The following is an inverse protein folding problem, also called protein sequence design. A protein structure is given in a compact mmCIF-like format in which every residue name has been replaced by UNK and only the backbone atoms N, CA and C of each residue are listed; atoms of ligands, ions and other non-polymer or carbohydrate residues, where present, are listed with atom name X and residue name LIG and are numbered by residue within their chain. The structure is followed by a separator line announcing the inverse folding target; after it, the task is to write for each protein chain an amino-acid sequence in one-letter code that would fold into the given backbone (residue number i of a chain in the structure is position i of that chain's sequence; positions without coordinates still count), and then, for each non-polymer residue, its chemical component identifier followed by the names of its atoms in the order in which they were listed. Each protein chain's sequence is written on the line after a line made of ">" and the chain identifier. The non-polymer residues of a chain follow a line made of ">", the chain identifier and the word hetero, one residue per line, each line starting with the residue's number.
data_IF_278590319494
#
_entry.id   IF_278590319494
#
_cell.length_a   1.000
_cell.length_b   1.000
_cell.length_c   1.000
_cell.angle_alpha   90.00
_cell.angle_beta   90.00
_cell.angle_gamma   90.00
#
_symmetry.space_group_name_H-M   'P 1'
#
loop_
_entity.id
_entity.type
_entity.pdbx_description
1 polymer ?
#
# COMPACT_ATOMS: atom_id res chain seq x y z
N UNK A 1 16.31 54.54 -17.84
CA UNK A 1 16.11 53.41 -17.47
C UNK A 1 15.11 53.35 -16.06
N UNK A 2 14.39 53.34 -16.42
CA UNK A 2 12.57 53.05 -15.53
C UNK A 2 11.87 52.59 -16.50
N UNK A 3 11.45 51.32 -15.84
CA UNK A 3 10.07 50.89 -15.98
C UNK A 3 10.05 49.55 -16.75
N UNK A 4 10.41 49.66 -18.33
CA UNK A 4 10.35 48.55 -19.56
C UNK A 4 11.35 47.68 -18.85
N UNK A 5 12.71 47.50 -18.16
CA UNK A 5 13.74 46.92 -17.60
C UNK A 5 13.25 45.78 -16.65
N UNK A 6 12.37 46.54 -15.60
CA UNK A 6 11.83 46.29 -14.61
C UNK A 6 10.88 45.43 -14.33
N UNK A 7 10.15 45.90 -15.38
CA UNK A 7 8.49 45.02 -15.71
C UNK A 7 9.55 43.27 -16.20
N UNK A 8 10.45 43.44 -17.29
CA UNK A 8 10.64 42.17 -17.97
C UNK A 8 11.35 41.35 -17.02
N UNK A 9 12.47 42.16 -15.83
CA UNK A 9 13.22 41.19 -15.17
C UNK A 9 11.85 40.49 -13.65
N UNK A 10 10.84 41.22 -13.37
CA UNK A 10 10.19 40.69 -12.64
C UNK A 10 9.11 39.75 -13.36
N UNK A 11 9.08 39.59 -14.81
CA UNK A 11 8.41 39.09 -15.14
C UNK A 11 9.37 37.55 -15.98
N UNK A 12 10.43 37.94 -16.22
CA UNK A 12 11.46 36.66 -16.10
C UNK A 12 12.04 35.38 -14.58
N UNK A 13 11.82 36.71 -13.58
CA UNK A 13 11.98 35.89 -12.01
C UNK A 13 10.54 35.18 -11.81
N UNK A 14 9.50 35.47 -12.16
CA UNK A 14 8.30 34.45 -12.08
C UNK A 14 8.44 33.40 -12.75
N UNK A 15 8.97 33.40 -13.93
CA UNK A 15 9.05 32.42 -14.69
C UNK A 15 9.83 30.93 -14.16
N UNK A 16 10.87 31.93 -14.18
CA UNK A 16 12.43 30.71 -13.31
C UNK A 16 11.40 29.97 -11.71
N UNK A 17 10.54 31.26 -10.75
CA UNK A 17 9.91 30.52 -10.16
C UNK A 17 8.56 29.16 -10.72
N UNK A 18 7.72 29.98 -11.01
CA UNK A 18 6.72 29.25 -11.79
C UNK A 18 7.53 27.53 -12.83
N UNK A 19 8.96 27.53 -13.14
CA UNK A 19 9.38 26.75 -13.55
C UNK A 19 9.93 25.34 -12.70
N UNK A 20 10.39 26.16 -11.47
CA UNK A 20 11.00 25.02 -10.94
C UNK A 20 9.77 24.60 -9.89
N UNK A 21 8.88 25.68 -9.38
CA UNK A 21 7.83 25.19 -9.00
C UNK A 21 6.75 23.53 -9.50
N UNK A 22 7.04 24.32 -11.26
CA UNK A 22 6.19 23.23 -12.13
C UNK A 22 7.17 21.70 -12.31
N UNK A 23 8.76 22.01 -11.86
CA UNK A 23 9.87 20.85 -11.73
C UNK A 23 9.14 20.39 -10.54
N UNK A 24 9.07 20.94 -9.28
CA UNK A 24 9.10 20.42 -7.94
C UNK A 24 7.45 20.08 -7.71
N UNK A 25 7.06 20.26 -8.58
CA UNK A 25 5.29 18.98 -8.57
C UNK A 25 5.41 18.28 -9.60
N UNK A 26 6.10 18.53 -11.01
CA UNK A 26 6.33 17.34 -11.77
C UNK A 26 6.91 16.53 -11.33
N UNK A 27 7.88 16.42 -10.33
CA UNK A 27 8.67 15.35 -9.44
C UNK A 27 7.95 15.12 -8.42
N UNK A 28 7.24 15.59 -7.54
CA UNK A 28 5.56 14.68 -6.84
C UNK A 28 4.77 14.65 -7.05
N UNK A 29 4.30 14.86 -8.60
CA UNK A 29 3.67 14.46 -9.45
C UNK A 29 3.55 13.79 -10.64
N UNK A 30 4.78 12.88 -10.26
CA UNK A 30 5.15 11.31 -11.02
C UNK A 30 3.49 10.80 -10.49
N UNK A 31 3.04 10.81 -11.19
CA UNK A 31 1.60 10.02 -11.33
C UNK A 31 2.62 8.54 -11.19
N UNK A 32 1.82 7.88 -9.69
CA UNK A 32 2.66 7.12 -9.41
C UNK A 32 1.44 5.74 -9.87
N UNK A 33 2.58 5.63 -11.18
CA UNK A 33 1.51 4.71 -12.52
C UNK A 33 0.96 3.43 -11.67
N UNK A 34 -0.16 3.38 -11.73
CA UNK A 34 -0.48 2.36 -11.26
C UNK A 34 -0.30 0.43 -11.66
N UNK A 35 0.72 0.20 -11.20
CA UNK A 35 1.35 -0.83 -11.64
C UNK A 35 0.36 -2.40 -11.02
N UNK A 36 0.31 -2.98 -12.03
CA UNK A 36 -0.61 -3.96 -11.75
C UNK A 36 -0.16 -5.31 -12.13
N UNK A 37 0.58 -6.14 -11.38
CA UNK A 37 0.65 -7.92 -11.78
C UNK A 37 -0.45 -8.76 -11.68
N UNK A 38 -0.38 -9.69 -12.26
CA UNK A 38 -1.26 -10.63 -11.83
C UNK A 38 -0.90 -12.61 -11.84
N UNK A 39 -0.64 -12.74 -10.79
CA UNK A 39 -0.01 -14.01 -10.28
C UNK A 39 -1.27 -15.38 -10.44
N UNK A 40 -0.96 -16.55 -10.91
CA UNK A 40 -1.84 -17.55 -10.32
C UNK A 40 -0.70 -18.19 -9.46
N UNK A 41 -1.25 -18.30 -7.87
CA UNK A 41 -0.26 -18.51 -7.06
C UNK A 41 0.05 -20.37 -7.27
N UNK A 42 -0.86 -20.86 -8.24
CA UNK A 42 -0.31 -22.70 -7.84
C UNK A 42 0.92 -22.75 -8.77
N UNK A 43 0.97 -22.02 -9.27
CA UNK A 43 2.66 -21.79 -10.19
C UNK A 43 3.44 -21.02 -10.43
N UNK A 44 2.52 -19.80 -9.81
CA UNK A 44 4.08 -18.65 -9.71
C UNK A 44 3.90 -18.41 -8.04
N UNK A 45 3.50 -19.16 -7.17
CA UNK A 45 4.17 -18.49 -6.06
C UNK A 45 5.55 -17.72 -5.49
N UNK A 46 5.82 -18.36 -5.90
CA UNK A 46 7.79 -17.57 -5.62
C UNK A 46 8.27 -16.32 -6.47
N UNK A 47 7.52 -16.38 -7.78
CA UNK A 47 7.76 -15.30 -8.61
C UNK A 47 6.36 -14.09 -7.87
N UNK A 48 5.69 -14.48 -7.57
CA UNK A 48 4.65 -13.40 -6.35
C UNK A 48 5.17 -12.94 -5.33
N UNK A 49 5.21 -13.94 -4.83
CA UNK A 49 6.20 -13.69 -3.14
C UNK A 49 7.76 -12.69 -3.11
N UNK A 50 8.61 -12.65 -3.96
CA UNK A 50 9.76 -11.74 -4.47
C UNK A 50 9.70 -10.53 -4.62
N UNK A 51 8.27 -10.64 -5.62
CA UNK A 51 7.92 -9.16 -6.24
C UNK A 51 7.41 -8.56 -5.22
N UNK A 52 6.48 -8.99 -4.38
CA UNK A 52 6.11 -8.35 -3.66
C UNK A 52 6.63 -8.02 -1.76
N UNK A 53 7.98 -8.75 -1.90
CA UNK A 53 8.97 -8.62 -0.88
C UNK A 53 10.16 -7.31 -2.00
N UNK A 54 10.14 -7.51 -2.75
CA UNK A 54 11.36 -5.97 -3.56
C UNK A 54 10.40 -5.44 -3.96
N UNK A 55 9.30 -5.12 -3.67
CA UNK A 55 8.43 -3.60 -3.57
C UNK A 55 8.33 -3.09 -2.09
N UNK A 56 7.81 -4.18 -1.55
CA UNK A 56 7.62 -3.20 -0.01
C UNK A 56 9.12 -3.19 0.66
N UNK A 57 10.12 -3.36 0.47
CA UNK A 57 11.75 -3.44 1.07
C UNK A 57 12.58 -2.85 -0.11
N UNK A 58 12.60 -2.91 -0.99
CA UNK A 58 13.56 -2.41 -2.06
C UNK A 58 12.85 -1.43 -2.51
N UNK A 59 11.20 -0.70 -2.85
CA UNK A 59 11.11 0.17 -3.44
C UNK A 59 10.33 1.53 -2.99
N UNK A 60 10.88 1.96 -2.01
CA UNK A 60 10.38 3.13 -1.20
C UNK A 60 9.75 4.46 -2.23
N UNK A 61 9.45 4.00 -3.20
CA UNK A 61 8.78 5.13 -3.85
C UNK A 61 7.43 4.55 -3.77
N UNK A 62 6.92 3.63 -3.64
CA UNK A 62 5.27 2.77 -4.05
C UNK A 62 4.90 2.78 -2.22
N UNK A 63 4.25 3.58 -2.06
CA UNK A 63 4.00 4.37 -0.06
C UNK A 63 2.55 3.12 -0.02
N UNK A 64 1.81 2.10 -1.39
CA UNK A 64 0.71 1.45 -1.27
C UNK A 64 1.16 -0.04 -1.75
N UNK A 65 1.02 -0.97 -1.53
CA UNK A 65 1.00 -1.87 -1.35
C UNK A 65 -0.56 -2.88 -1.95
N UNK A 66 -1.01 -3.43 -3.08
CA UNK A 66 -2.18 -4.33 -2.57
C UNK A 66 -2.18 -5.50 -3.07
N UNK A 67 -2.44 -6.45 -2.34
CA UNK A 67 -2.73 -7.38 -2.57
C UNK A 67 -4.53 -8.33 -3.01
N UNK A 68 -4.67 -8.05 -4.06
CA UNK A 68 -6.48 -8.51 -4.17
C UNK A 68 -6.51 -9.99 -4.26
N UNK A 69 -7.72 -10.65 -4.26
CA UNK A 69 -7.58 -11.80 -4.38
C UNK A 69 -9.41 -11.89 -4.27
N UNK A 70 -10.05 -13.28 -4.76
CA UNK A 70 -11.38 -13.46 -4.87
C UNK A 70 -12.45 -11.61 -4.24
N UNK A 71 -12.19 -10.64 -4.47
CA UNK A 71 -12.84 -9.51 -3.75
C UNK A 71 -12.61 -8.80 -2.80
N UNK A 72 -11.65 -9.45 -2.22
CA UNK A 72 -10.80 -9.33 -1.27
C UNK A 72 -9.68 -8.96 -1.24
N UNK A 73 -9.11 -7.95 -0.11
CA UNK A 73 -7.51 -7.24 -0.33
C UNK A 73 -7.08 -7.33 0.94
N UNK A 74 -5.18 -7.55 0.85
CA UNK A 74 -4.31 -7.20 2.11
C UNK A 74 -3.72 -5.97 1.53
N UNK A 75 -3.96 -4.69 2.58
CA UNK A 75 -3.15 -3.88 1.55
C UNK A 75 -2.33 -3.40 3.41
N UNK A 76 -0.91 -2.72 2.33
CA UNK A 76 0.37 -2.62 3.13
C UNK A 76 0.48 -0.89 2.47
N UNK A 77 0.51 -0.31 3.68
CA UNK A 77 1.00 1.23 3.73
C UNK A 77 2.29 1.32 4.51
N UNK A 78 3.12 1.61 3.25
CA UNK A 78 4.53 1.97 3.75
C UNK A 78 5.14 3.08 4.28
N UNK A 79 5.48 3.57 5.45
CA UNK A 79 6.05 4.41 6.21
C UNK A 79 7.22 4.90 6.03
N UNK A 80 8.31 5.77 6.28
CA UNK A 80 9.34 5.96 6.10
C UNK A 80 9.00 6.73 7.71
N UNK A 81 10.01 6.15 8.63
CA UNK A 81 10.32 6.80 10.55
C UNK A 81 11.56 7.41 9.97
N UNK A 82 12.07 8.03 10.80
CA UNK A 82 13.20 8.66 11.14
C UNK A 82 14.23 6.82 11.85
N UNK A 83 13.70 5.87 12.29
CA UNK A 83 14.30 4.72 12.71
C UNK A 83 14.14 4.04 11.73
N UNK A 84 13.97 4.13 10.20
CA UNK A 84 13.48 2.68 9.48
C UNK A 84 12.04 3.12 8.60
N UNK A 85 11.72 1.63 8.25
CA UNK A 85 10.31 2.10 7.48
C UNK A 85 9.24 1.26 8.98
N UNK A 86 7.94 1.18 8.71
CA UNK A 86 6.94 0.84 9.01
C UNK A 86 5.75 0.32 8.17
N UNK A 87 5.06 -0.78 8.02
CA UNK A 87 4.52 -0.95 7.17
C UNK A 87 3.13 -1.17 8.20
N UNK A 88 2.39 -0.64 7.61
CA UNK A 88 0.86 -0.60 8.28
C UNK A 88 -0.10 -1.67 7.83
N UNK A 89 -0.04 -2.62 7.65
CA UNK A 89 -1.27 -3.71 7.32
C UNK A 89 -2.69 -3.61 7.76
N UNK A 90 -3.35 -3.50 6.86
CA UNK A 90 -4.57 -3.35 7.24
C UNK A 90 -5.14 -4.68 6.15
N UNK A 91 -6.45 -5.10 6.74
CA UNK A 91 -6.59 -6.44 5.76
C UNK A 91 -8.11 -6.15 5.59
N UNK A 92 -9.06 -5.37 6.43
CA UNK A 92 -10.33 -5.35 6.05
C UNK A 92 -11.07 -3.67 6.92
N UNK A 93 -11.30 -3.30 5.38
CA UNK A 93 -12.33 -1.96 5.51
C UNK A 93 -13.78 -1.72 5.60
N UNK A 94 -14.34 -1.71 6.19
CA UNK A 94 -15.79 -1.06 6.68
C UNK A 94 -16.61 -0.70 5.61
N UNK A 95 -15.33 0.00 5.33
CA UNK A 95 -15.54 1.14 3.48
C UNK A 95 -15.72 0.16 2.69
N UNK A 96 -14.56 -0.04 2.26
CA UNK A 96 -14.23 -1.59 1.14
C UNK A 96 -15.88 -2.62 1.19
N UNK A 97 -15.85 -3.37 2.47
CA UNK A 97 -17.22 -4.11 2.34
C UNK A 97 -18.60 -3.54 2.08
N UNK A 98 -18.29 -2.60 3.12
CA UNK A 98 -20.04 -1.27 2.44
C UNK A 98 -20.20 -1.07 0.91
N UNK A 99 -19.00 -0.35 0.38
CA UNK A 99 -18.80 -0.35 -1.17
C UNK A 99 -19.44 -2.01 -2.16
N UNK A 100 -18.59 -2.59 -1.62
CA UNK A 100 -19.11 -3.84 -2.43
C UNK A 100 -20.63 -4.89 -1.99
N UNK A 101 -20.93 -4.39 -1.09
CA UNK A 101 -22.24 -5.17 -0.36
C UNK A 101 -21.63 -6.58 0.26
N UNK A 102 -20.47 -6.75 0.47
CA UNK A 102 -19.77 -7.95 1.35
C UNK A 102 -20.58 -8.01 2.94
N UNK A 103 -20.87 -9.08 3.50
CA UNK A 103 -21.19 -9.05 4.78
C UNK A 103 -19.85 -9.56 5.35
N UNK A 104 -20.07 -9.05 6.89
CA UNK A 104 -18.19 -9.24 7.65
C UNK A 104 -18.43 -10.73 8.44
N UNK A 105 -19.77 -10.77 7.81
CA UNK A 105 -20.35 -12.60 8.55
C UNK A 105 -19.37 -13.78 8.21
N UNK A 106 -18.78 -13.05 6.67
CA UNK A 106 -18.00 -14.50 5.76
C UNK A 106 -16.95 -14.53 6.67
N UNK A 107 -16.42 -13.44 7.09
CA UNK A 107 -14.96 -13.11 7.46
C UNK A 107 -14.62 -13.71 9.01
N UNK A 108 -13.84 -14.43 8.80
CA UNK A 108 -13.44 -15.35 10.86
C UNK A 108 -12.49 -14.58 11.15
N UNK A 109 -13.02 -13.32 11.79
CA UNK A 109 -12.31 -12.49 12.56
C UNK A 109 -11.37 -13.30 13.67
N UNK A 110 -11.97 -13.59 14.48
CA UNK A 110 -11.05 -14.75 15.76
C UNK A 110 -9.71 -14.91 15.29
N UNK A 111 -9.32 -15.35 13.60
CA UNK A 111 -7.94 -15.71 12.98
C UNK A 111 -7.04 -14.75 13.25
N UNK A 112 -7.50 -13.65 12.57
CA UNK A 112 -6.74 -12.16 12.45
C UNK A 112 -6.16 -11.81 13.88
N UNK A 113 -6.98 -11.89 14.78
CA UNK A 113 -6.53 -11.32 16.40
C UNK A 113 -5.47 -12.38 16.55
N UNK A 114 -5.45 -13.86 16.37
CA UNK A 114 -4.35 -14.63 16.56
C UNK A 114 -2.57 -14.05 16.23
N UNK A 115 -3.04 -13.65 14.57
CA UNK A 115 -2.00 -13.05 14.47
C UNK A 115 -1.31 -11.20 14.59
N UNK A 116 -1.96 -10.65 15.43
CA UNK A 116 -1.56 -9.94 16.62
C UNK A 116 -2.69 -8.67 15.57
N UNK A 117 -4.01 -9.05 14.79
CA UNK A 117 -4.00 -7.86 14.06
C UNK A 117 -4.99 -7.09 15.28
N UNK A 118 -5.44 -5.97 15.34
CA UNK A 118 -6.14 -5.59 16.24
C UNK A 118 -7.58 -4.34 15.85
N UNK A 119 -8.34 -4.41 15.88
CA UNK A 119 -9.30 -3.24 15.67
C UNK A 119 -8.96 -1.96 16.00
N UNK A 120 -8.70 -1.17 14.94
CA UNK A 120 -8.89 0.33 15.53
C UNK A 120 -9.55 1.21 14.85
N UNK A 121 -10.37 2.10 15.88
CA UNK A 121 -11.18 3.02 16.20
C UNK A 121 -10.56 3.98 16.24
N UNK A 122 -9.83 4.35 16.05
CA UNK A 122 -8.90 5.93 15.92
C UNK A 122 -9.20 6.77 14.58
N UNK A 123 -9.40 6.17 13.65
CA UNK A 123 -9.70 6.59 12.12
C UNK A 123 -11.35 6.76 12.38
N UNK A 124 -11.45 7.24 12.52
CA UNK A 124 -13.39 8.08 12.12
C UNK A 124 -14.14 7.16 11.50
N UNK A 125 -14.96 6.50 11.87
CA UNK A 125 -16.49 5.70 11.21
C UNK A 125 -16.07 4.06 10.92
N UNK A 126 -14.72 3.47 10.79
CA UNK A 126 -14.93 2.46 10.27
C UNK A 126 -14.05 1.67 10.75
N UNK A 127 -14.27 0.11 11.08
CA UNK A 127 -13.95 -0.57 11.68
C UNK A 127 -13.00 -1.35 10.97
N UNK A 128 -11.87 -0.95 11.31
CA UNK A 128 -10.23 -1.61 9.99
C UNK A 128 -9.87 -2.53 11.12
N UNK A 129 -9.01 -3.61 10.66
CA UNK A 129 -8.05 -4.21 10.94
C UNK A 129 -7.08 -4.45 10.69
N UNK A 130 -5.96 -4.04 11.86
CA UNK A 130 -4.45 -3.84 11.36
C UNK A 130 -3.44 -4.11 12.53
N UNK A 131 -1.93 -4.08 11.67
CA UNK A 131 -1.19 -4.32 12.86
C UNK A 131 -0.09 -3.73 12.17
N UNK A 132 0.80 -3.11 12.91
CA UNK A 132 1.99 -2.62 12.09
C UNK A 132 3.09 -3.63 12.14
N UNK A 133 4.38 -3.81 11.28
CA UNK A 133 5.54 -4.42 11.23
C UNK A 133 6.73 -3.40 11.13
N UNK A 134 6.96 -3.40 12.60
CA UNK A 134 8.73 -2.63 12.45
C UNK A 134 9.98 -3.64 11.83
N UNK A 135 9.94 -3.40 10.42
CA UNK A 135 10.81 -4.14 10.05
C UNK A 135 12.36 -4.23 10.17
N UNK A 136 12.94 -5.08 11.36
CA UNK A 136 14.56 -4.80 11.47
C UNK A 136 14.74 -6.31 10.79
N UNK A 137 15.96 -6.12 10.08
CA UNK A 137 15.96 -6.82 9.02
C UNK A 137 16.04 -8.45 9.20
N UNK A 138 15.92 -9.05 8.41
CA UNK A 138 15.66 -10.81 7.91
C UNK A 138 14.05 -11.21 8.51
N UNK A 139 13.57 -10.87 10.16
CA UNK A 139 13.01 -11.75 10.42
C UNK A 139 11.64 -11.24 9.93
N UNK A 140 11.13 -10.03 9.48
CA UNK A 140 9.72 -9.34 9.18
C UNK A 140 9.24 -9.98 7.68
N UNK A 141 10.17 -10.43 6.94
CA UNK A 141 9.58 -11.23 5.47
C UNK A 141 8.61 -12.14 5.79
N UNK A 142 9.60 -13.20 6.79
CA UNK A 142 8.26 -14.53 6.65
C UNK A 142 7.08 -14.10 7.02
N UNK A 143 7.61 -13.58 8.35
CA UNK A 143 5.91 -12.71 8.98
C UNK A 143 4.69 -12.50 8.08
N UNK A 144 5.54 -11.35 7.31
CA UNK A 144 4.76 -10.75 5.97
C UNK A 144 3.73 -11.37 5.47
N UNK A 145 4.57 -12.71 4.82
CA UNK A 145 4.25 -13.94 3.92
C UNK A 145 3.11 -14.68 4.78
N UNK A 146 3.79 -15.12 5.85
CA UNK A 146 3.06 -16.12 6.29
C UNK A 146 1.77 -15.47 6.86
N UNK A 147 1.43 -14.82 7.26
CA UNK A 147 -0.09 -13.84 7.62
C UNK A 147 -0.75 -13.75 6.57
N UNK A 148 -0.39 -13.14 5.49
CA UNK A 148 -0.34 -13.34 4.35
C UNK A 148 -1.39 -14.47 3.72
N UNK A 149 -0.29 -15.77 3.74
CA UNK A 149 -1.25 -16.84 3.20
C UNK A 149 -2.00 -17.40 4.16
N UNK A 150 -1.84 -16.77 5.93
CA UNK A 150 -2.41 -17.37 6.76
C UNK A 150 -4.00 -16.28 6.76
N UNK A 151 -3.79 -15.17 6.56
CA UNK A 151 -5.19 -14.18 6.30
C UNK A 151 -6.18 -14.90 4.83
N UNK A 152 -5.56 -15.07 3.76
CA UNK A 152 -6.14 -15.57 2.62
C UNK A 152 -6.45 -17.07 2.69
N UNK A 153 -6.13 -18.29 3.51
CA UNK A 153 -6.59 -19.11 3.93
C UNK A 153 -7.89 -19.27 5.34
N UNK A 154 -7.50 -18.38 6.39
CA UNK A 154 -7.83 -18.85 7.55
C UNK A 154 -8.99 -17.80 7.75
N UNK A 155 -8.53 -16.44 7.33
CA UNK A 155 -9.88 -15.44 7.35
C UNK A 155 -10.54 -15.20 6.39
N UNK A 156 -10.17 -15.29 4.86
CA UNK A 156 -11.49 -15.62 3.81
C UNK A 156 -10.92 -16.77 3.17
N UNK A 157 -10.73 -17.91 3.78
CA UNK A 157 -11.60 -19.20 3.25
C UNK A 157 -10.65 -19.28 2.07
N UNK A 158 -9.69 -18.90 1.25
CA UNK A 158 -9.53 -18.81 -0.03
C UNK A 158 -8.31 -19.74 -0.34
N UNK A 159 -8.47 -20.48 -1.10
CA UNK A 159 -7.24 -21.52 -1.72
C UNK A 159 -5.94 -20.87 -2.33
N UNK A 160 -5.28 -21.97 -2.60
CA UNK A 160 -4.25 -21.43 -3.11
C UNK A 160 -4.60 -21.84 -4.87
N UNK A 161 -4.99 -22.24 -5.08
CA UNK A 161 -5.19 -21.80 -7.19
C UNK A 161 -5.90 -20.66 -7.14
N UNK A 162 -5.76 -19.60 -6.44
CA UNK A 162 -6.06 -18.28 -6.54
C UNK A 162 -5.43 -17.60 -7.40
N UNK A 163 -5.86 -16.67 -8.26
CA UNK A 163 -5.22 -15.23 -8.52
C UNK A 163 -5.35 -14.55 -8.18
N UNK A 164 -3.74 -13.76 -7.79
CA UNK A 164 -3.58 -12.74 -7.04
C UNK A 164 -3.54 -11.78 -7.82
N UNK A 165 -4.18 -10.24 -7.36
CA UNK A 165 -3.10 -9.43 -8.17
C UNK A 165 -3.05 -8.37 -7.19
N UNK A 166 -1.33 -7.86 -7.96
CA UNK A 166 -0.84 -6.74 -6.91
C UNK A 166 -0.62 -5.63 -7.55
N UNK A 167 -1.22 -5.05 -6.91
CA UNK A 167 -0.92 -3.56 -7.34
C UNK A 167 -0.23 -2.53 -5.95
N UNK A 168 0.49 -1.71 -6.99
CA UNK A 168 1.22 -0.58 -6.30
C UNK A 168 1.57 0.39 -6.78
N UNK A 169 1.33 1.77 -5.87
CA UNK A 169 1.53 3.37 -6.27
C UNK A 169 2.12 4.03 -5.38
#
# INVERSE_FOLDING_TARGET
>A
MGGEEMIASIIAGVLIITAIVLAYIGKSSRKLTEVHKSFDLLERQEEFEKELLEILFEHPIYRTVIVEFNSYYVQYLVTEIKQGREFYCEIMSETYLRELNFSIDNIDLPYSETLGFSKNQDFVETVNFNKIYHPKKEGNQEEILSDLYFIMENVYKVSKSTLVLLKYF
#
